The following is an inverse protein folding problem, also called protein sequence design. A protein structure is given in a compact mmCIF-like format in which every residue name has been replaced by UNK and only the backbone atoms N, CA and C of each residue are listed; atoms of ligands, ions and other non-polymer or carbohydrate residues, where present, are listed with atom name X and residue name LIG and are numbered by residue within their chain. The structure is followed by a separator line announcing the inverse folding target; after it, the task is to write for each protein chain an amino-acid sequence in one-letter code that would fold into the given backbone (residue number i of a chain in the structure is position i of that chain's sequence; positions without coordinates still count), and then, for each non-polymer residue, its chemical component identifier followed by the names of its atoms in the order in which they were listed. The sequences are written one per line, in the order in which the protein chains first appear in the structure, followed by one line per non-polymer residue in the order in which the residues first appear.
data_IF_376427970881
#
_entry.id   IF_376427970881
#
_cell.length_a   1.000
_cell.length_b   1.000
_cell.length_c   1.000
_cell.angle_alpha   90.00
_cell.angle_beta   90.00
_cell.angle_gamma   90.00
#
_symmetry.space_group_name_H-M   'P 1'
#
loop_
_entity.id
_entity.type
_entity.pdbx_description
1 polymer ?
#
# COMPACT_ATOMS: atom_id res chain seq x y z
N UNK A 1 22.03 10.13 -2.29
CA UNK A 1 23.15 10.30 -1.50
C UNK A 1 24.61 9.55 -1.88
N UNK A 2 23.91 7.90 -1.34
CA UNK A 2 24.86 6.59 -2.26
C UNK A 2 25.16 7.08 -3.80
N UNK A 3 23.87 7.55 -4.82
CA UNK A 3 24.59 7.20 -5.86
C UNK A 3 25.95 8.65 -6.07
N UNK A 4 25.64 9.12 -5.77
CA UNK A 4 26.78 10.94 -5.64
C UNK A 4 27.57 10.71 -4.59
N UNK A 5 28.14 9.29 -4.25
CA UNK A 5 29.54 9.29 -3.45
C UNK A 5 29.51 9.26 -2.51
N UNK A 6 28.08 9.91 -1.61
CA UNK A 6 28.26 9.57 0.28
C UNK A 6 28.75 8.26 0.53
N UNK A 7 29.97 8.02 1.49
CA UNK A 7 30.25 7.08 2.08
C UNK A 7 29.43 6.18 3.01
N UNK A 8 28.85 4.85 2.89
CA UNK A 8 27.78 4.49 3.65
C UNK A 8 28.24 4.57 5.17
N UNK A 9 29.07 4.22 5.37
CA UNK A 9 29.55 4.69 6.84
C UNK A 9 29.63 6.00 7.72
N UNK A 10 29.60 7.06 6.26
CA UNK A 10 29.34 8.23 7.08
C UNK A 10 28.00 8.72 7.04
N UNK A 11 26.84 7.60 6.96
CA UNK A 11 25.33 7.48 7.09
C UNK A 11 24.62 7.58 8.58
N UNK A 12 24.38 8.25 9.24
CA UNK A 12 23.17 7.50 9.97
C UNK A 12 21.39 7.41 10.20
N UNK A 13 21.11 6.58 9.80
CA UNK A 13 19.93 5.94 9.12
C UNK A 13 19.00 5.99 10.68
N UNK A 14 18.08 6.79 10.75
CA UNK A 14 17.11 7.17 12.18
C UNK A 14 16.24 6.44 11.71
N UNK A 15 15.67 5.29 11.97
CA UNK A 15 14.38 4.27 11.42
C UNK A 15 13.53 5.09 12.60
N UNK A 16 12.38 5.08 12.85
CA UNK A 16 11.18 5.59 14.16
C UNK A 16 10.85 3.69 14.25
N UNK A 17 10.18 3.40 13.59
CA UNK A 17 9.87 1.98 13.44
C UNK A 17 10.24 1.24 11.97
N UNK A 18 10.46 0.13 11.99
CA UNK A 18 10.66 -0.70 10.80
C UNK A 18 9.38 -0.96 10.33
N UNK A 19 9.22 -1.02 8.73
CA UNK A 19 8.10 -0.85 7.83
C UNK A 19 8.75 -2.15 7.15
N UNK A 20 7.47 -2.60 6.99
CA UNK A 20 7.29 -3.85 5.43
C UNK A 20 7.09 -2.76 4.06
N UNK A 21 8.07 -3.10 3.47
CA UNK A 21 7.59 -2.76 1.95
C UNK A 21 7.40 -3.14 0.67
N UNK A 22 6.50 -2.54 0.18
CA UNK A 22 5.63 -3.33 -0.78
C UNK A 22 6.85 -3.45 -2.21
N UNK A 23 6.95 -4.31 -2.88
CA UNK A 23 8.21 -4.55 -3.79
C UNK A 23 7.39 -4.10 -5.41
N UNK A 24 8.63 -3.03 -5.75
CA UNK A 24 7.69 -2.51 -6.38
C UNK A 24 7.56 -3.09 -7.98
N UNK A 25 8.51 -4.03 -7.78
CA UNK A 25 8.19 -5.35 -9.15
C UNK A 25 6.54 -5.55 -9.19
N UNK A 26 5.99 -5.41 -8.01
CA UNK A 26 4.20 -5.94 -8.63
C UNK A 26 3.76 -4.83 -8.74
N UNK A 27 3.80 -3.47 -9.09
CA UNK A 27 3.34 -2.28 -9.29
C UNK A 27 3.59 -1.77 -11.00
N UNK A 28 4.29 -2.52 -11.99
CA UNK A 28 5.04 -2.61 -13.07
C UNK A 28 3.70 -2.75 -14.48
N UNK A 29 3.22 -2.13 -14.53
CA UNK A 29 2.11 -2.55 -15.44
C UNK A 29 2.47 -2.15 -17.43
N UNK A 30 4.01 -1.53 -17.42
CA UNK A 30 4.36 -1.47 -19.04
C UNK A 30 4.45 -3.13 -19.66
N UNK A 31 3.87 -3.03 -20.56
CA UNK A 31 4.13 -4.02 -21.71
C UNK A 31 4.89 -5.48 -21.54
N UNK A 32 6.44 -4.87 -21.16
CA UNK A 32 7.30 -5.73 -20.87
C UNK A 32 7.59 -6.34 -19.88
N UNK A 33 7.12 -5.55 -18.80
CA UNK A 33 6.88 -6.24 -16.95
C UNK A 33 5.84 -6.44 -16.54
N UNK A 34 4.32 -6.71 -17.83
CA UNK A 34 3.40 -7.11 -17.40
C UNK A 34 3.41 -8.72 -16.87
N UNK A 35 3.82 -9.60 -17.35
CA UNK A 35 3.66 -11.27 -17.31
C UNK A 35 4.54 -11.16 -15.80
N UNK A 36 5.69 -10.95 -15.46
CA UNK A 36 6.15 -10.47 -13.96
C UNK A 36 5.13 -9.72 -12.90
N UNK A 37 4.64 -8.86 -12.75
CA UNK A 37 3.69 -7.97 -12.30
C UNK A 37 2.66 -9.17 -12.03
N UNK A 38 1.91 -9.34 -12.97
CA UNK A 38 0.58 -11.05 -12.58
C UNK A 38 1.31 -11.96 -11.83
N UNK A 39 2.27 -12.20 -12.09
CA UNK A 39 2.82 -13.42 -11.27
C UNK A 39 2.80 -13.02 -10.17
N UNK A 40 3.67 -11.60 -9.65
CA UNK A 40 3.55 -11.37 -8.24
C UNK A 40 2.65 -11.14 -7.77
N UNK A 41 1.23 -10.42 -8.42
CA UNK A 41 -0.15 -10.57 -8.03
C UNK A 41 -0.50 -11.86 -7.56
N UNK A 42 -0.63 -12.95 -8.45
CA UNK A 42 -0.90 -14.22 -8.49
C UNK A 42 -0.91 -15.00 -7.22
N UNK A 43 0.90 -14.99 -6.91
CA UNK A 43 1.38 -15.07 -5.64
C UNK A 43 0.91 -14.56 -4.10
N UNK A 44 0.98 -13.57 -4.38
CA UNK A 44 0.17 -12.42 -3.35
C UNK A 44 -0.99 -13.24 -3.01
N UNK A 45 -2.13 -13.44 -4.32
CA UNK A 45 -3.91 -13.62 -3.86
C UNK A 45 -3.74 -14.84 -3.03
N UNK A 46 -2.66 -15.72 -3.68
CA UNK A 46 -2.66 -17.27 -2.86
C UNK A 46 -2.40 -17.00 -1.53
N UNK A 47 -1.00 -16.27 -1.05
CA UNK A 47 -1.24 -15.65 0.33
C UNK A 47 -2.33 -15.16 1.07
N UNK A 48 -3.59 -14.26 0.52
CA UNK A 48 -4.37 -13.47 1.08
C UNK A 48 -5.97 -14.62 1.00
N UNK A 49 -5.47 -15.80 0.27
CA UNK A 49 -6.50 -16.62 0.02
C UNK A 49 -6.32 -17.53 1.23
N UNK A 50 -5.28 -18.08 1.79
CA UNK A 50 -4.47 -18.91 2.70
C UNK A 50 -4.00 -18.85 4.00
N UNK A 51 -3.54 -17.25 4.12
CA UNK A 51 -3.01 -17.23 6.09
C UNK A 51 -4.13 -17.16 6.49
N UNK A 52 -3.81 -17.99 7.67
CA UNK A 52 -4.45 -18.21 8.74
C UNK A 52 -4.76 -17.12 9.90
N UNK A 53 -3.76 -16.28 10.04
CA UNK A 53 -3.53 -15.11 10.56
C UNK A 53 -2.46 -14.01 10.17
N UNK A 54 -2.79 -12.64 10.95
CA UNK A 54 -1.86 -11.64 10.34
C UNK A 54 -0.90 -12.01 10.33
N UNK A 55 -0.16 -12.50 11.09
CA UNK A 55 1.88 -13.23 11.43
C UNK A 55 1.49 -13.58 9.96
N UNK A 56 0.79 -14.91 9.67
CA UNK A 56 1.20 -15.99 8.83
C UNK A 56 0.92 -14.90 7.11
N UNK A 57 0.32 -14.09 7.28
CA UNK A 57 -0.54 -13.51 6.00
C UNK A 57 1.33 -12.30 5.79
N UNK A 58 1.75 -11.80 6.86
CA UNK A 58 2.93 -11.19 6.68
C UNK A 58 4.36 -11.79 6.28
N UNK A 59 4.04 -13.08 6.89
CA UNK A 59 5.46 -13.74 6.68
C UNK A 59 4.70 -14.58 5.02
N UNK A 60 4.06 -15.27 4.37
CA UNK A 60 3.83 -15.20 3.19
C UNK A 60 4.09 -14.20 2.62
N UNK A 61 3.58 -13.07 2.30
CA UNK A 61 3.94 -11.95 1.72
C UNK A 61 5.66 -11.40 1.31
N UNK A 62 6.04 -11.84 2.71
CA UNK A 62 7.75 -11.52 2.20
C UNK A 62 8.00 -13.27 1.46
N UNK A 63 7.47 -13.97 1.56
CA UNK A 63 8.27 -15.66 1.41
C UNK A 63 7.90 -15.59 -0.27
N UNK A 64 6.55 -15.17 -0.59
CA UNK A 64 6.64 -14.89 -1.91
C UNK A 64 7.14 -13.73 -2.88
N UNK A 65 7.66 -12.85 -1.68
CA UNK A 65 8.70 -11.83 -2.71
C UNK A 65 7.90 -10.59 -2.59
N UNK A 66 6.54 -10.46 -2.42
CA UNK A 66 5.44 -9.02 -2.74
C UNK A 66 5.83 -8.04 -1.49
N UNK A 67 6.67 -8.24 -0.06
CA UNK A 67 6.69 -7.57 0.63
C UNK A 67 8.26 -7.85 0.54
N UNK A 68 9.35 -6.86 1.65
CA UNK A 68 10.52 -6.28 1.77
C UNK A 68 10.74 -5.95 3.25
N UNK A 69 11.68 -6.03 3.81
CA UNK A 69 12.06 -5.59 4.88
C UNK A 69 13.61 -5.22 5.30
N UNK A 70 13.51 -4.33 5.78
CA UNK A 70 15.32 -4.05 6.07
C UNK A 70 16.39 -5.06 6.89
N UNK A 71 15.51 -5.25 7.60
CA UNK A 71 16.60 -6.29 8.74
C UNK A 71 15.46 -7.52 8.98
N UNK A 72 16.31 -8.72 8.62
CA UNK A 72 15.33 -9.97 8.62
C UNK A 72 15.56 -10.36 10.44
N UNK A 73 16.43 -9.77 10.91
CA UNK A 73 15.69 -10.26 12.51
C UNK A 73 14.99 -8.96 13.47
N UNK A 74 14.43 -8.45 12.81
CA UNK A 74 12.95 -7.19 13.21
C UNK A 74 12.21 -7.84 12.30
N UNK A 75 11.07 -8.05 13.37
CA UNK A 75 9.39 -8.18 12.76
C UNK A 75 9.22 -6.51 12.43
N UNK A 76 8.52 -6.07 11.76
CA UNK A 76 8.30 -4.94 11.10
C UNK A 76 6.79 -4.88 11.75
N UNK A 77 6.50 -3.46 12.44
CA UNK A 77 4.83 -2.95 12.97
C UNK A 77 4.54 -2.24 12.15
N UNK A 78 4.85 -1.32 10.76
CA UNK A 78 4.47 -0.17 10.36
C UNK A 78 4.33 -1.36 8.72
N UNK A 79 3.33 -0.83 8.00
CA UNK A 79 3.31 -0.72 6.74
C UNK A 79 2.19 0.42 6.04
N UNK A 80 2.82 1.40 5.45
CA UNK A 80 2.24 2.18 4.17
C UNK A 80 1.88 2.44 3.61
N UNK A 81 2.31 0.92 2.46
CA UNK A 81 2.20 0.44 0.68
C UNK A 81 3.32 1.03 0.34
N UNK A 82 4.23 1.54 0.86
CA UNK A 82 5.83 2.71 0.48
C UNK A 82 6.39 1.15 -0.40
N UNK A 83 6.89 1.52 -1.26
CA UNK A 83 7.30 1.13 -2.80
C UNK A 83 8.98 1.00 -2.88
N UNK A 84 9.72 -0.05 -2.84
CA UNK A 84 10.61 -0.08 -3.26
C UNK A 84 11.79 -1.46 -3.84
N UNK A 85 12.49 -1.20 -4.75
CA UNK A 85 12.82 -2.45 -4.88
C UNK A 85 14.01 -3.32 -4.10
N UNK A 86 14.44 -4.64 -4.42
CA UNK A 86 15.26 -5.37 -3.16
C UNK A 86 16.53 -4.88 -3.43
N UNK A 87 16.90 -4.04 -4.55
CA UNK A 87 18.54 -3.86 -4.91
C UNK A 87 18.22 -2.86 -3.44
N UNK A 88 17.70 -1.51 -3.89
CA UNK A 88 17.65 -0.35 -2.89
C UNK A 88 17.65 -0.76 -1.83
N UNK A 89 16.76 -1.55 -1.43
CA UNK A 89 16.34 -2.32 0.20
C UNK A 89 17.90 -2.98 0.55
N UNK A 90 17.82 -3.22 -0.20
CA UNK A 90 19.33 -4.08 0.12
C UNK A 90 20.52 -3.08 0.24
N UNK A 91 20.84 -2.39 -0.71
CA UNK A 91 21.96 -0.92 -0.25
C UNK A 91 21.40 -0.07 1.29
N UNK A 92 20.34 0.19 1.11
CA UNK A 92 19.83 0.68 2.64
C UNK A 92 20.42 -0.43 3.88
N UNK A 93 20.31 -1.54 3.65
CA UNK A 93 21.12 -2.79 5.02
C UNK A 93 22.58 -2.52 5.06
N UNK A 94 23.33 -2.03 4.23
CA UNK A 94 24.91 -1.91 3.92
C UNK A 94 25.14 -0.35 4.66
N UNK A 95 24.29 0.22 5.30
CA UNK A 95 24.52 2.07 5.88
C UNK A 95 25.27 1.98 6.99
N UNK A 96 25.62 0.45 7.36
CA UNK A 96 26.46 0.71 8.18
C UNK A 96 26.03 0.97 9.83
N UNK A 97 25.50 1.79 9.97
CA UNK A 97 24.56 2.73 11.06
C UNK A 97 22.97 3.03 10.97
N UNK A 98 22.43 2.23 11.64
CA UNK A 98 20.59 2.06 12.02
C UNK A 98 20.83 2.35 12.81
N UNK A 99 19.86 3.78 13.57
CA UNK A 99 19.83 3.67 14.73
C UNK A 99 18.11 3.49 15.06
N UNK A 100 17.76 2.88 16.12
CA UNK A 100 16.61 2.13 16.27
C UNK A 100 15.99 2.77 17.58
N UNK A 101 15.89 3.78 17.93
CA UNK A 101 15.67 4.88 19.14
C UNK A 101 14.28 5.93 19.38
N UNK A 102 13.15 5.23 18.18
CA UNK A 102 11.64 5.76 17.92
C UNK A 102 12.01 7.08 17.52
N UNK A 103 10.94 7.81 17.72
CA UNK A 103 10.95 9.18 16.75
C UNK A 103 12.23 9.98 17.17
N UNK A 104 12.72 10.88 16.22
CA UNK A 104 13.74 11.88 16.37
C UNK A 104 12.76 13.10 16.81
N UNK A 105 13.01 13.90 18.09
CA UNK A 105 12.31 14.98 18.86
C UNK A 105 12.80 16.00 18.61
N UNK A 106 14.64 16.26 19.27
CA UNK A 106 15.25 17.36 18.77
C UNK A 106 16.57 16.87 18.61
N UNK A 107 17.56 17.83 17.96
CA UNK A 107 18.70 18.17 17.73
C UNK A 107 19.36 19.24 17.87
N UNK A 108 20.52 19.09 18.15
CA UNK A 108 21.43 20.24 18.70
C UNK A 108 22.72 19.75 18.30
N UNK A 109 23.76 20.48 18.06
CA UNK A 109 25.49 20.36 18.04
C UNK A 109 25.85 19.52 18.62
N UNK A 110 26.07 18.06 18.73
CA UNK A 110 26.60 17.04 19.14
C UNK A 110 25.49 16.37 19.76
N UNK A 111 24.57 16.47 19.60
CA UNK A 111 23.35 15.30 19.83
C UNK A 111 21.91 15.11 19.31
N UNK A 112 21.34 13.79 19.16
CA UNK A 112 20.27 13.96 18.98
C UNK A 112 19.46 13.60 20.14
N UNK A 113 18.52 13.66 19.82
CA UNK A 113 17.27 13.34 21.25
C UNK A 113 16.07 12.58 20.68
N UNK A 114 16.10 11.36 21.46
CA UNK A 114 14.90 10.19 20.48
C UNK A 114 13.91 10.11 21.45
N UNK A 115 13.07 9.10 21.27
CA UNK A 115 11.95 8.65 22.28
C UNK A 115 12.65 8.05 23.14
N UNK A 116 13.72 7.07 22.57
CA UNK A 116 14.41 6.23 23.65
C UNK A 116 15.32 6.22 23.73
N UNK A 117 15.74 8.06 23.91
CA UNK A 117 17.08 8.26 24.66
C UNK A 117 17.78 9.15 23.78
N UNK A 118 18.83 9.56 24.22
CA UNK A 118 19.73 10.99 23.39
C UNK A 118 20.99 9.89 22.76
N UNK A 119 21.24 10.03 21.62
CA UNK A 119 22.82 9.74 21.24
C UNK A 119 23.44 10.75 20.14
N UNK A 120 24.68 10.80 20.76
CA UNK A 120 25.84 11.72 19.65
C UNK A 120 26.13 11.79 18.54
N UNK A 121 26.23 13.28 17.99
CA UNK A 121 26.22 13.07 16.34
C UNK A 121 27.10 14.49 16.14
N UNK A 122 27.60 14.21 15.05
CA UNK A 122 28.77 15.15 14.87
C UNK A 122 27.92 16.46 14.71
N UNK A 123 28.80 17.81 15.24
CA UNK A 123 28.35 19.00 15.95
C UNK A 123 28.27 19.53 14.40
N UNK A 124 28.89 19.30 13.13
CA UNK A 124 28.75 20.02 12.01
C UNK A 124 27.92 18.59 11.18
N UNK A 125 27.27 17.72 11.33
CA UNK A 125 26.20 16.89 11.02
C UNK A 125 25.42 17.78 9.63
N UNK A 126 25.01 17.22 8.85
CA UNK A 126 23.86 17.79 7.59
C UNK A 126 22.76 16.23 7.97
N UNK A 127 21.76 17.26 8.24
CA UNK A 127 20.36 16.30 8.68
C UNK A 127 19.68 16.47 7.54
N UNK A 128 19.09 15.49 7.18
CA UNK A 128 17.99 14.89 6.09
C UNK A 128 16.68 14.23 6.34
N UNK A 129 15.73 15.26 6.75
CA UNK A 129 14.38 14.83 6.97
C UNK A 129 13.74 14.54 5.84
N UNK A 130 13.69 13.05 5.96
CA UNK A 130 13.05 11.94 4.90
C UNK A 130 11.38 11.67 5.66
N UNK A 131 10.77 11.89 6.71
CA UNK A 131 9.82 11.45 7.25
C UNK A 131 8.97 12.47 7.06
N UNK A 132 8.14 12.00 5.42
CA UNK A 132 7.10 12.25 4.87
C UNK A 132 5.85 11.80 5.96
N UNK A 133 5.41 12.97 6.67
CA UNK A 133 3.53 12.58 7.10
C UNK A 133 2.84 13.25 5.86
N UNK A 134 2.14 12.20 5.28
CA UNK A 134 1.80 13.08 4.13
C UNK A 134 0.20 13.44 4.83
N UNK A 135 -0.31 12.78 5.29
CA UNK A 135 -1.18 13.00 5.90
C UNK A 135 -1.81 12.46 7.51
N UNK A 136 -0.74 12.91 8.60
CA UNK A 136 -0.73 12.12 9.57
C UNK A 136 -2.23 11.79 10.37
N UNK A 137 -3.46 12.85 9.80
CA UNK A 137 -4.82 12.63 10.95
C UNK A 137 -5.71 11.97 10.07
N UNK A 138 -5.02 11.68 8.33
CA UNK A 138 -6.19 10.59 7.73
C UNK A 138 -6.29 9.40 8.14
N UNK A 139 -5.77 8.44 9.03
CA UNK A 139 -6.04 7.19 9.13
C UNK A 139 -7.05 7.03 9.75
N UNK A 140 -7.86 7.86 10.76
CA UNK A 140 -9.05 7.93 11.37
C UNK A 140 -10.00 8.62 11.02
N UNK A 141 -9.93 9.69 9.64
CA UNK A 141 -10.94 10.01 9.19
C UNK A 141 -11.89 9.35 8.10
N UNK A 142 -13.22 9.33 8.77
CA UNK A 142 -14.16 8.32 7.94
C UNK A 142 -15.50 9.46 7.67
N UNK A 143 -15.03 10.71 7.55
CA UNK A 143 -15.95 11.69 7.20
C UNK A 143 -17.07 11.20 6.18
N UNK A 144 -17.76 11.22 5.78
CA UNK A 144 -18.95 10.80 4.26
C UNK A 144 -18.30 11.43 2.71
N UNK A 145 -18.16 10.88 1.74
CA UNK A 145 -17.66 11.72 0.98
C UNK A 145 -19.06 12.79 0.85
N UNK A 146 -20.06 12.19 0.72
CA UNK A 146 -20.99 13.16 0.35
C UNK A 146 -21.96 13.59 1.56
N UNK A 147 -21.81 14.51 1.52
CA UNK A 147 -23.13 15.42 2.51
C UNK A 147 -23.78 16.81 1.87
N UNK A 148 -24.54 16.88 2.61
CA UNK A 148 -25.94 18.43 2.16
C UNK A 148 -24.72 19.27 1.43
N UNK A 149 -24.96 19.52 0.20
CA UNK A 149 -23.93 20.80 -0.01
C UNK A 149 -22.56 20.89 -0.24
N UNK A 150 -22.07 19.40 -0.06
CA UNK A 150 -20.66 19.33 0.17
C UNK A 150 -20.14 17.97 -0.33
N UNK A 151 -18.90 17.67 -0.61
CA UNK A 151 -17.86 16.67 -0.92
C UNK A 151 -17.02 16.68 -0.76
N UNK A 152 -16.60 15.92 0.59
CA UNK A 152 -15.50 15.46 1.10
C UNK A 152 -14.51 14.49 0.73
N UNK A 153 -13.38 14.78 -0.14
CA UNK A 153 -12.59 14.86 -1.10
C UNK A 153 -11.92 13.26 0.05
N UNK A 154 -12.45 11.87 0.12
CA UNK A 154 -11.63 10.62 0.64
C UNK A 154 -11.16 9.65 -0.39
N UNK A 155 -10.08 8.88 0.17
CA UNK A 155 -9.69 7.57 -0.01
C UNK A 155 -11.61 6.67 -0.36
N UNK A 156 -11.61 6.74 -1.58
CA UNK A 156 -12.73 5.56 -1.70
C UNK A 156 -12.41 4.48 -2.52
N UNK A 157 -10.68 4.44 -2.79
CA UNK A 157 -9.75 3.05 -3.32
C UNK A 157 -8.35 3.65 -2.98
N UNK A 158 -7.67 2.79 -1.86
CA UNK A 158 -6.77 3.08 -1.53
C UNK A 158 -5.72 2.33 -2.00
N UNK A 159 -4.74 2.83 -2.29
CA UNK A 159 -4.23 3.96 -2.11
C UNK A 159 -3.77 4.80 -3.77
N UNK A 160 -4.82 4.18 -4.44
CA UNK A 160 -5.29 4.79 -5.66
C UNK A 160 -6.38 6.54 -5.27
N UNK A 161 -5.22 7.55 -5.50
CA UNK A 161 -6.09 8.91 -5.27
C UNK A 161 -6.68 9.54 -6.15
N UNK A 162 -6.04 9.40 -7.39
CA UNK A 162 -6.68 10.10 -8.24
C UNK A 162 -7.59 9.19 -9.18
N UNK A 163 -7.56 7.84 -8.62
CA UNK A 163 -8.68 6.85 -9.14
C UNK A 163 -10.09 7.27 -8.10
N UNK A 164 -9.61 7.30 -7.08
CA UNK A 164 -10.74 7.73 -6.06
C UNK A 164 -11.50 9.17 -6.53
N UNK A 165 -10.63 10.19 -6.60
CA UNK A 165 -11.26 11.56 -6.99
C UNK A 165 -11.79 11.10 -7.94
N UNK A 166 -11.70 10.57 -9.42
CA UNK A 166 -12.20 10.56 -10.41
C UNK A 166 -13.78 9.60 -10.32
N UNK A 167 -13.96 8.55 -9.59
CA UNK A 167 -14.98 7.97 -9.31
C UNK A 167 -15.90 8.69 -8.52
N UNK A 168 -15.32 9.62 -7.52
CA UNK A 168 -16.18 10.17 -6.78
C UNK A 168 -17.24 11.46 -7.61
N UNK A 169 -16.45 11.82 -8.77
CA UNK A 169 -16.32 12.90 -9.63
C UNK A 169 -18.04 11.78 -10.30
N UNK A 170 -17.94 10.63 -11.24
CA UNK A 170 -18.41 10.02 -11.56
C UNK A 170 -19.79 9.59 -11.07
N UNK A 171 -19.40 8.94 -9.47
CA UNK A 171 -20.73 8.61 -8.88
C UNK A 171 -21.36 9.84 -8.85
N UNK A 172 -20.96 11.08 -8.48
CA UNK A 172 -21.94 12.57 -8.35
C UNK A 172 -22.68 12.86 -9.59
N UNK A 173 -22.23 12.36 -10.92
CA UNK A 173 -22.93 13.03 -12.27
C UNK A 173 -24.01 11.62 -11.98
N UNK A 174 -23.27 10.21 -11.99
CA UNK A 174 -24.50 9.32 -12.76
C UNK A 174 -25.28 8.61 -11.42
N UNK A 175 -25.22 8.83 -10.25
CA UNK A 175 -26.03 8.57 -8.93
C UNK A 175 -26.57 9.11 -8.40
N UNK A 176 -28.12 9.04 -8.68
CA UNK A 176 -28.69 9.75 -7.60
C UNK A 176 -29.31 9.66 -6.31
N UNK A 177 -29.62 8.54 -6.36
CA UNK A 177 -29.76 8.07 -4.63
C UNK A 177 -28.61 8.40 -3.78
N UNK A 178 -29.25 9.40 -2.43
CA UNK A 178 -27.49 9.87 -1.77
C UNK A 178 -26.91 8.23 -0.89
N UNK A 179 -28.34 7.51 -0.87
CA UNK A 179 -27.89 6.33 0.26
C UNK A 179 -27.32 5.51 -1.05
N UNK A 180 -26.92 5.53 -2.12
CA UNK A 180 -26.94 4.59 -3.31
C UNK A 180 -25.01 5.12 -3.26
N UNK A 181 -24.68 6.99 -3.42
CA UNK A 181 -23.24 7.03 -3.24
C UNK A 181 -23.36 6.63 -2.01
N UNK A 182 -23.39 7.09 -0.57
CA UNK A 182 -23.14 6.53 0.19
C UNK A 182 -22.46 5.22 0.41
N UNK A 183 -22.96 4.34 -0.04
CA UNK A 183 -22.87 3.14 -0.41
C UNK A 183 -21.75 2.33 -0.97
N UNK A 184 -21.44 3.17 -2.18
CA UNK A 184 -20.20 3.27 -2.98
C UNK A 184 -19.11 3.91 -2.73
N UNK A 185 -19.45 4.85 -1.76
CA UNK A 185 -17.99 5.58 -1.31
C UNK A 185 -17.71 5.56 -0.17
N UNK A 186 -17.41 3.98 0.64
CA UNK A 186 -17.31 3.59 1.90
C UNK A 186 -15.82 4.27 1.88
N UNK A 187 -15.64 5.32 2.90
CA UNK A 187 -14.10 6.03 2.83
C UNK A 187 -13.07 4.82 3.47
N UNK A 188 -12.10 4.64 2.96
CA UNK A 188 -10.62 3.92 2.99
C UNK A 188 -9.26 4.58 2.88
N UNK A 189 -9.10 5.17 4.30
CA UNK A 189 -8.30 6.15 4.61
C UNK A 189 -6.85 5.59 4.80
N UNK A 190 -6.32 6.56 5.02
CA UNK A 190 -4.63 6.16 5.55
C UNK A 190 -4.45 4.74 6.07
N UNK A 191 -3.60 3.90 6.26
CA UNK A 191 -3.13 2.80 6.77
C UNK A 191 -1.52 3.51 7.59
N UNK A 192 -1.58 2.58 9.28
CA UNK A 192 -0.12 2.69 9.22
C UNK A 192 0.48 1.38 9.79
N UNK A 193 -0.94 0.32 9.80
CA UNK A 193 -0.64 -1.01 10.14
C UNK A 193 -0.85 -2.22 9.53
N UNK A 194 -0.56 -3.09 9.53
CA UNK A 194 -0.69 -4.32 8.67
C UNK A 194 -2.56 -4.62 8.36
N UNK A 195 -2.90 -4.66 9.85
CA UNK A 195 -4.39 -4.50 10.34
C UNK A 195 -5.33 -3.46 9.36
N UNK A 196 -4.53 -2.36 8.94
CA UNK A 196 -5.11 -1.00 8.56
C UNK A 196 -5.38 -1.72 6.97
N UNK A 197 -3.97 -2.07 6.42
CA UNK A 197 -4.19 -2.47 4.88
C UNK A 197 -5.17 -3.65 4.89
N UNK A 198 -5.43 -4.72 5.63
CA UNK A 198 -6.29 -5.66 5.40
C UNK A 198 -7.50 -5.33 5.41
N UNK A 199 -7.89 -4.37 6.75
CA UNK A 199 -9.25 -3.64 6.16
C UNK A 199 -9.62 -3.02 5.16
N UNK A 200 -8.85 -2.15 4.61
CA UNK A 200 -8.38 -1.52 3.63
C UNK A 200 -8.31 -2.11 2.19
N UNK A 201 -8.15 -3.19 2.23
CA UNK A 201 -8.34 -4.26 1.66
C UNK A 201 -9.49 -4.63 1.40
N UNK A 202 -10.36 -5.22 2.35
CA UNK A 202 -11.85 -5.79 2.44
C UNK A 202 -12.79 -4.31 1.71
N UNK A 203 -12.23 -2.88 2.33
CA UNK A 203 -13.47 -1.69 1.91
C UNK A 203 -13.53 -1.34 0.33
N UNK A 204 -12.33 -1.72 -0.15
CA UNK A 204 -11.66 -1.74 -1.52
C UNK A 204 -12.77 -2.69 -2.38
N UNK A 205 -12.42 -3.76 -1.96
CA UNK A 205 -13.40 -5.06 -2.74
C UNK A 205 -14.75 -4.58 -2.31
N UNK A 206 -15.38 -4.08 -1.63
CA UNK A 206 -16.99 -3.69 -1.14
C UNK A 206 -17.83 -2.66 -1.98
N UNK A 207 -16.56 -1.41 -2.19
CA UNK A 207 -16.82 -0.39 -3.26
C UNK A 207 -16.68 -1.12 -4.05
N UNK A 208 -16.14 -2.04 -5.05
CA UNK A 208 -15.62 -2.18 -6.39
C UNK A 208 -16.89 -2.64 -6.62
N UNK A 209 -17.23 -4.02 -5.91
CA UNK A 209 -18.51 -4.62 -5.90
C UNK A 209 -19.84 -3.76 -6.36
N UNK A 210 -19.86 -2.68 -5.31
CA UNK A 210 -20.83 -1.90 -5.26
C UNK A 210 -20.52 -0.94 -6.93
N UNK A 211 -19.76 -0.85 -7.17
CA UNK A 211 -19.46 0.27 -8.64
C UNK A 211 -19.62 -1.22 -9.79
N UNK A 212 -19.47 -2.28 -9.82
CA UNK A 212 -19.79 -3.32 -10.89
C UNK A 212 -21.47 -3.11 -10.77
N UNK A 213 -22.13 -3.18 -10.10
CA UNK A 213 -23.63 -3.09 -9.45
C UNK A 213 -24.20 -2.21 -10.62
N UNK A 214 -23.73 -0.90 -10.52
CA UNK A 214 -24.16 0.28 -11.24
C UNK A 214 -23.66 0.52 -12.87
N UNK A 215 -24.42 0.07 -13.90
CA UNK A 215 -24.07 0.42 -14.78
C UNK A 215 -23.54 1.10 -15.90
N UNK A 216 -23.47 2.53 -15.50
CA UNK A 216 -22.66 3.96 -16.07
C UNK A 216 -21.83 3.56 -14.66
N UNK A 217 -21.71 4.27 -13.94
CA UNK A 217 -20.53 3.76 -13.35
C UNK A 217 -19.17 2.43 -13.76
N UNK A 218 -19.73 0.99 -13.64
CA UNK A 218 -18.91 -0.10 -14.19
C UNK A 218 -18.58 0.49 -15.60
N UNK A 219 -19.24 0.82 -17.06
CA UNK A 219 -19.00 1.28 -17.76
C UNK A 219 -17.52 1.92 -17.77
N UNK A 220 -17.89 3.07 -17.24
CA UNK A 220 -16.69 4.04 -17.01
C UNK A 220 -15.48 3.75 -16.74
N UNK A 221 -15.76 2.54 -15.39
CA UNK A 221 -14.22 2.39 -15.08
C UNK A 221 -13.26 1.45 -15.67
N UNK A 222 -14.57 0.22 -16.41
CA UNK A 222 -14.39 -0.76 -17.97
C UNK A 222 -12.94 0.46 -18.64
N UNK A 223 -13.21 1.68 -19.00
CA UNK A 223 -12.25 1.90 -19.99
C UNK A 223 -11.14 3.02 -18.71
N UNK A 224 -11.44 3.66 -17.56
CA UNK A 224 -10.32 4.41 -17.21
C UNK A 224 -9.11 3.62 -16.60
N UNK A 225 -7.83 4.35 -17.38
CA UNK A 225 -6.42 4.10 -17.05
C UNK A 225 -6.41 4.74 -15.62
N UNK A 226 -7.12 5.01 -14.86
CA UNK A 226 -6.41 5.36 -13.07
C UNK A 226 -6.44 3.97 -12.83
N UNK A 227 -7.14 2.64 -13.01
CA UNK A 227 -7.40 1.54 -12.79
C UNK A 227 -6.16 0.79 -13.59
N UNK A 228 -5.23 0.84 -13.03
CA UNK A 228 -3.46 0.69 -13.36
C UNK A 228 -3.82 -1.19 -13.85
N UNK A 229 -4.31 -1.88 -12.16
CA UNK A 229 -4.44 -3.12 -12.27
C UNK A 229 -5.77 -3.74 -12.96
N UNK A 230 -6.62 -3.05 -13.53
CA UNK A 230 -7.41 -3.43 -14.04
C UNK A 230 -7.67 -3.32 -15.42
N UNK A 231 -7.03 -2.19 -15.91
CA UNK A 231 -5.59 -1.70 -17.29
C UNK A 231 -5.12 -2.96 -17.92
N UNK A 232 -4.34 -3.48 -16.65
CA UNK A 232 -3.26 -4.23 -17.21
C UNK A 232 -3.49 -5.50 -16.97
N UNK A 233 -4.85 -6.04 -17.02
CA UNK A 233 -5.31 -7.43 -16.74
C UNK A 233 -6.18 -7.34 -17.91
N UNK A 234 -6.95 -6.40 -18.73
CA UNK A 234 -7.30 -6.21 -19.85
C UNK A 234 -6.82 -6.45 -21.17
N UNK A 235 -5.41 -5.71 -20.99
CA UNK A 235 -4.15 -5.81 -21.81
C UNK A 235 -3.65 -6.71 -22.21
N UNK A 236 -4.06 -7.74 -21.17
CA UNK A 236 -3.38 -9.19 -21.49
C UNK A 236 -3.22 -9.64 -23.28
N UNK A 237 -2.16 -9.84 -24.30
CA UNK A 237 -2.54 -10.52 -24.94
C UNK A 237 -3.09 -11.67 -25.44
N UNK A 238 -3.87 -12.09 -26.45
CA UNK A 238 -4.52 -13.41 -26.17
C UNK A 238 -3.83 -14.51 -26.57
N UNK A 239 -2.31 -14.53 -26.92
CA UNK A 239 -1.47 -15.24 -27.60
C UNK A 239 -0.35 -14.98 -26.01
N UNK A 240 -0.39 -14.32 -25.35
CA UNK A 240 0.50 -14.17 -24.49
C UNK A 240 -0.17 -15.59 -23.19
N UNK A 241 0.39 -17.11 -23.52
CA UNK A 241 -0.20 -17.71 -22.89
C UNK A 241 0.46 -17.95 -21.18
N UNK A 242 1.31 -17.01 -21.27
CA UNK A 242 1.81 -17.07 -19.75
C UNK A 242 1.08 -15.85 -18.77
N UNK A 243 0.93 -14.76 -19.26
CA UNK A 243 0.12 -13.94 -18.89
C UNK A 243 -1.67 -13.90 -18.61
N UNK A 244 -2.13 -14.98 -19.80
CA UNK A 244 -3.44 -15.38 -19.62
C UNK A 244 -3.72 -15.97 -18.40
N UNK A 245 -2.78 -17.21 -18.18
CA UNK A 245 -2.21 -18.33 -17.17
C UNK A 245 -2.58 -17.31 -16.18
N UNK A 246 -1.72 -16.50 -15.79
CA UNK A 246 -1.29 -15.63 -14.41
C UNK A 246 -2.99 -14.86 -14.21
N UNK A 247 -3.18 -13.90 -15.05
CA UNK A 247 -4.72 -13.56 -15.11
C UNK A 247 -5.86 -14.74 -15.22
N UNK A 248 -6.19 -15.53 -15.55
CA UNK A 248 -7.35 -16.51 -15.49
C UNK A 248 -6.59 -17.32 -13.94
N UNK A 249 -5.73 -17.18 -13.14
CA UNK A 249 -5.69 -18.17 -12.26
C UNK A 249 -5.52 -16.79 -11.02
N UNK A 250 -5.71 -15.90 -11.77
CA UNK A 250 -6.16 -14.62 -10.35
C UNK A 250 -7.57 -14.37 -9.99
N UNK A 251 -8.31 -14.44 -11.32
CA UNK A 251 -10.11 -14.83 -11.02
C UNK A 251 -10.79 -15.78 -10.66
N UNK A 252 -9.33 -16.69 -10.52
CA UNK A 252 -10.12 -18.28 -9.98
C UNK A 252 -9.93 -18.25 -7.98
N UNK A 253 -9.06 -17.06 -7.97
CA UNK A 253 -8.43 -16.99 -6.47
C UNK A 253 -9.18 -15.93 -5.78
N UNK A 254 -10.12 -15.22 -6.83
CA UNK A 254 -10.40 -13.86 -6.18
C UNK A 254 -11.92 -14.57 -4.90
N UNK A 255 -12.73 -15.23 -5.21
CA UNK A 255 -13.65 -15.83 -4.18
C UNK A 255 -12.94 -15.63 -2.97
N UNK A 256 -11.66 -16.85 -3.18
CA UNK A 256 -11.19 -17.50 -1.94
C UNK A 256 -10.39 -16.07 -1.22
N UNK A 257 -9.66 -15.25 -2.03
CA UNK A 257 -9.15 -14.13 -1.59
C UNK A 257 -10.46 -12.56 -0.66
N UNK A 258 -11.56 -12.74 -1.31
CA UNK A 258 -12.50 -11.93 -0.63
C UNK A 258 -12.65 -12.46 0.75
N UNK A 259 -13.09 -14.67 0.69
CA UNK A 259 -13.40 -14.49 1.76
C UNK A 259 -12.39 -14.45 3.11
N UNK A 260 -11.08 -14.91 2.71
CA UNK A 260 -10.34 -14.77 3.62
C UNK A 260 -9.59 -13.52 4.32
N UNK A 261 -9.65 -12.70 3.46
CA UNK A 261 -9.48 -11.38 3.85
C UNK A 261 -10.15 -10.92 4.85
N UNK A 262 -11.74 -11.03 4.41
CA UNK A 262 -13.12 -10.75 5.58
C UNK A 262 -12.59 -11.24 6.97
N UNK A 263 -11.96 -12.49 6.87
CA UNK A 263 -11.68 -13.48 8.08
C UNK A 263 -10.84 -12.74 9.01
N UNK A 264 -9.95 -12.67 8.08
CA UNK A 264 -8.43 -12.06 8.78
C UNK A 264 -8.78 -10.63 9.48
N UNK A 265 -9.81 -9.91 8.51
CA UNK A 265 -9.95 -8.51 9.08
C UNK A 265 -11.14 -8.25 10.38
N UNK A 266 -11.63 -9.47 10.51
CA UNK A 266 -12.05 -9.48 11.81
C UNK A 266 -11.82 -9.87 13.06
N UNK A 267 -10.40 -10.84 12.80
CA UNK A 267 -9.73 -11.24 13.74
C UNK A 267 -8.80 -9.64 14.28
N UNK A 268 -8.76 -9.19 13.47
CA UNK A 268 -8.19 -7.57 14.26
C UNK A 268 -8.46 -6.46 14.98
N UNK A 269 -9.94 -7.21 14.71
CA UNK A 269 -11.00 -6.06 15.36
C UNK A 269 -11.01 -6.58 16.79
N UNK A 270 -10.60 -7.96 17.37
CA UNK A 270 -10.91 -8.66 18.64
C UNK A 270 -9.61 -8.31 19.71
#
# INVERSE_FOLDING_TARGET
MLDRGAEPAAITWVISRDAWWSNRRALQSAGTLRSGSLEMLCRQSEVMATASSVAAYCEGMEQCGAWLRVDAQIRPTMYHAATVTKAELQRLGHLGCIVRSGKLLQIEPGRMTLQGGCIDSPAGALYIDCSASALSRNCLDRTPVFSPGRIDLQFIRFPGLCLSVALTGIIEAFVESDAEKQRMTQVAPMIDTVEDWIDRFVVNAENQQAWMGHEAVRSWLGVCRLDAVAAMMRAVPADDVVACRWRDRLRELAPDVAANMRRLRSMSTG
#
